data_IF_456561613722
#
_entry.id   IF_456561613722
#
_cell.length_a   1.000
_cell.length_b   1.000
_cell.length_c   1.000
_cell.angle_alpha   90.00
_cell.angle_beta   90.00
_cell.angle_gamma   90.00
#
_symmetry.space_group_name_H-M   'P 1'
#
loop_
_entity.id
_entity.type
_entity.pdbx_description
1 polymer ?
#
# COMPACT_ATOMS: atom_id res chain seq x y z
N UNK A 1 -4.36 -26.63 3.30
CA UNK A 1 -5.05 -25.08 4.54
C UNK A 1 -5.02 -23.49 3.51
N UNK A 2 -6.19 -23.12 3.24
CA UNK A 2 -5.75 -21.48 2.62
C UNK A 2 -5.02 -20.80 3.36
N UNK A 3 -4.24 -19.57 3.14
CA UNK A 3 -3.59 -19.60 3.92
C UNK A 3 -4.39 -17.91 4.48
N UNK A 4 -3.65 -17.49 5.54
CA UNK A 4 -4.45 -16.16 6.22
C UNK A 4 -4.73 -15.39 5.34
N UNK A 5 -3.68 -14.58 3.95
CA UNK A 5 -4.25 -13.73 3.16
C UNK A 5 -5.40 -14.82 1.56
N UNK A 6 -5.78 -15.55 1.70
CA UNK A 6 -6.43 -16.37 1.11
C UNK A 6 -7.73 -16.05 1.43
N UNK A 7 -7.87 -16.20 3.08
CA UNK A 7 -8.91 -16.10 3.74
C UNK A 7 -9.49 -14.49 3.85
N UNK A 8 -8.60 -13.59 3.99
CA UNK A 8 -8.83 -12.38 4.05
C UNK A 8 -9.36 -11.47 2.52
N UNK A 9 -8.39 -12.34 1.45
CA UNK A 9 -9.38 -12.39 0.11
C UNK A 9 -10.08 -12.23 -0.09
N UNK A 10 -10.97 -13.65 0.46
CA UNK A 10 -12.22 -14.51 -0.01
C UNK A 10 -13.35 -13.51 0.99
N UNK A 11 -13.00 -12.61 1.95
CA UNK A 11 -14.11 -11.83 3.08
C UNK A 11 -13.86 -10.59 2.42
N UNK A 12 -12.61 -9.86 2.05
CA UNK A 12 -13.05 -8.95 0.77
C UNK A 12 -13.78 -8.96 -0.15
N UNK A 13 -13.78 -9.84 -1.03
CA UNK A 13 -14.28 -10.19 -2.20
C UNK A 13 -15.96 -10.54 -1.86
N UNK A 14 -16.16 -11.10 -0.84
CA UNK A 14 -17.73 -11.25 -0.53
C UNK A 14 -18.35 -10.56 0.29
N UNK A 15 -17.49 -8.92 0.31
CA UNK A 15 -18.57 -7.97 1.61
C UNK A 15 -18.53 -6.82 0.74
N UNK A 16 -19.58 -6.41 -0.46
CA UNK A 16 -19.28 -5.42 -1.05
C UNK A 16 -18.30 -5.05 -2.14
N UNK A 17 -18.24 -5.07 -3.30
CA UNK A 17 -17.69 -4.78 -4.74
C UNK A 17 -17.65 -3.20 -4.16
N UNK A 18 -16.41 -2.66 -3.26
CA UNK A 18 -16.54 -1.52 -3.12
C UNK A 18 -17.27 -0.29 -4.59
N UNK A 19 -17.51 0.78 -4.21
CA UNK A 19 -18.11 1.43 -5.19
C UNK A 19 -17.48 2.25 -5.83
N UNK A 20 -17.09 2.36 -7.27
CA UNK A 20 -16.09 3.04 -7.72
C UNK A 20 -16.84 4.76 -7.87
N UNK A 21 -18.44 4.58 -7.65
CA UNK A 21 -19.41 5.49 -8.10
C UNK A 21 -20.14 6.27 -6.42
N UNK A 22 -20.16 6.91 -6.15
CA UNK A 22 -20.42 7.48 -4.26
C UNK A 22 -22.18 7.50 -4.80
N UNK A 23 -23.06 7.43 -3.51
CA UNK A 23 -24.30 7.07 -3.45
C UNK A 23 -24.85 8.05 -3.00
N UNK A 24 -25.17 8.62 -3.28
CA UNK A 24 -26.72 9.83 -2.93
C UNK A 24 -26.70 9.75 -1.69
N UNK A 25 -27.30 8.73 -1.25
CA UNK A 25 -27.91 8.52 -0.01
C UNK A 25 -26.56 8.16 1.30
N UNK A 26 -25.73 7.82 0.86
CA UNK A 26 -24.44 8.12 1.87
C UNK A 26 -23.66 8.99 2.46
N UNK A 27 -23.25 9.67 3.63
CA UNK A 27 -22.52 10.70 3.92
C UNK A 27 -21.05 10.70 3.38
N UNK A 28 -20.43 12.16 2.94
CA UNK A 28 -19.25 11.77 2.31
C UNK A 28 -18.17 11.36 2.87
N UNK A 29 -17.83 10.78 4.21
CA UNK A 29 -16.87 9.76 4.94
C UNK A 29 -17.10 8.34 4.16
N UNK A 30 -18.42 7.91 4.34
CA UNK A 30 -19.37 6.55 3.85
C UNK A 30 -18.67 6.38 2.44
N UNK A 31 -18.78 7.35 1.36
CA UNK A 31 -18.59 7.72 0.12
C UNK A 31 -17.15 7.36 0.06
N UNK A 32 -15.99 7.96 0.85
CA UNK A 32 -14.68 7.98 0.75
C UNK A 32 -13.92 6.23 1.19
N UNK A 33 -15.47 5.92 2.22
CA UNK A 33 -14.55 4.49 2.98
C UNK A 33 -14.50 3.83 1.68
N UNK A 34 -16.05 3.79 1.30
CA UNK A 34 -16.07 3.03 0.02
C UNK A 34 -15.52 2.65 -0.72
N UNK A 35 -15.16 4.24 -1.53
CA UNK A 35 -14.02 4.42 -2.61
C UNK A 35 -12.65 3.57 -2.41
N UNK A 36 -12.40 4.01 -0.67
CA UNK A 36 -11.07 3.57 -0.56
C UNK A 36 -10.72 2.20 -0.93
N UNK A 37 -11.98 1.09 -0.55
CA UNK A 37 -11.95 -0.01 -0.18
C UNK A 37 -12.11 -0.92 -2.29
N UNK A 38 -12.73 0.32 -3.05
CA UNK A 38 -12.39 -0.14 -4.27
C UNK A 38 -10.74 0.11 -4.92
N UNK A 39 -10.28 1.32 -4.09
CA UNK A 39 -8.78 1.15 -4.70
C UNK A 39 -8.06 -0.13 -3.88
N UNK A 40 -8.20 -0.45 -3.18
CA UNK A 40 -7.83 -1.50 -2.39
C UNK A 40 -7.94 -2.64 -3.35
N UNK A 41 -9.27 -3.36 -3.82
CA UNK A 41 -10.08 -4.37 -4.85
C UNK A 41 -8.65 -3.85 -5.94
N UNK A 42 -8.76 -3.12 -6.18
CA UNK A 42 -8.08 -2.67 -7.63
C UNK A 42 -6.28 -2.71 -7.67
N UNK A 43 -6.00 -2.58 -6.24
CA UNK A 43 -4.29 -2.52 -5.90
C UNK A 43 -4.00 -4.07 -5.59
N UNK A 44 -5.10 -4.73 -5.02
CA UNK A 44 -4.86 -6.37 -5.14
C UNK A 44 -4.66 -7.28 -6.34
N UNK A 45 -5.63 -6.53 -7.22
CA UNK A 45 -5.83 -7.29 -8.82
C UNK A 45 -4.71 -6.56 -9.07
N UNK A 46 -4.28 -5.82 -8.89
CA UNK A 46 -3.05 -5.34 -10.07
C UNK A 46 -1.94 -6.11 -9.38
N UNK A 47 -1.81 -6.31 -8.02
CA UNK A 47 -0.43 -6.60 -7.41
C UNK A 47 -0.78 -8.64 -7.57
N UNK A 48 -1.99 -8.78 -7.81
CA UNK A 48 -2.08 -10.53 -8.20
C UNK A 48 -1.35 -10.91 -9.53
N UNK A 49 -1.74 -9.63 -10.98
CA UNK A 49 -1.33 -9.32 -11.75
C UNK A 49 0.62 -9.59 -11.92
N UNK A 50 0.65 -8.37 -11.30
CA UNK A 50 2.56 -8.61 -10.87
C UNK A 50 2.95 -9.66 -10.76
N UNK A 51 2.03 -10.36 -9.69
CA UNK A 51 2.69 -11.94 -9.09
C UNK A 51 2.61 -12.67 -9.82
N UNK A 52 1.67 -13.10 -10.46
CA UNK A 52 1.58 -13.75 -11.87
C UNK A 52 2.51 -13.88 -13.10
N UNK A 53 2.74 -12.21 -13.30
CA UNK A 53 3.90 -11.97 -14.31
C UNK A 53 5.22 -12.52 -14.30
N UNK A 54 5.61 -11.81 -12.92
CA UNK A 54 7.09 -12.06 -12.17
C UNK A 54 6.98 -13.66 -11.53
N UNK A 55 5.94 -13.93 -11.05
CA UNK A 55 5.83 -15.73 -10.62
C UNK A 55 6.39 -16.59 -11.35
N UNK A 56 5.55 -16.16 -12.44
CA UNK A 56 6.58 -16.69 -14.23
C UNK A 56 7.61 -16.86 -14.17
N UNK A 57 8.23 -15.44 -14.19
CA UNK A 57 9.54 -14.79 -14.81
C UNK A 57 10.66 -15.73 -13.56
N UNK A 58 10.27 -16.71 -12.12
CA UNK A 58 10.92 -17.19 -11.42
C UNK A 58 11.22 -18.51 -12.28
N UNK A 59 10.77 -19.34 -12.92
CA UNK A 59 10.43 -20.47 -13.72
C UNK A 59 11.19 -20.68 -15.09
N UNK A 60 10.83 -19.35 -15.52
CA UNK A 60 11.97 -19.06 -16.63
C UNK A 60 13.40 -18.64 -16.37
N UNK A 61 14.74 -19.60 -16.44
CA UNK A 61 15.63 -18.61 -16.17
C UNK A 61 16.22 -17.53 -16.63
N UNK A 62 15.22 -17.01 -17.47
CA UNK A 62 15.28 -15.29 -17.97
C UNK A 62 15.49 -14.49 -17.00
N UNK A 63 16.39 -13.93 -16.35
CA UNK A 63 16.77 -12.71 -15.20
C UNK A 63 15.58 -12.11 -15.19
N UNK A 64 13.98 -11.82 -14.74
CA UNK A 64 13.13 -10.62 -14.25
C UNK A 64 14.70 -9.56 -13.16
N UNK A 65 15.28 -9.53 -13.77
CA UNK A 65 16.59 -8.13 -12.78
C UNK A 65 15.49 -7.56 -11.56
N UNK A 66 16.29 -7.50 -11.21
CA UNK A 66 15.96 -6.41 -10.14
C UNK A 66 15.53 -5.20 -10.41
N UNK A 67 15.77 -4.90 -11.38
CA UNK A 67 16.20 -3.47 -12.34
C UNK A 67 14.75 -3.19 -12.58
N UNK A 68 13.66 -4.42 -13.42
CA UNK A 68 13.03 -4.31 -14.38
C UNK A 68 11.68 -4.56 -12.81
N UNK A 69 11.64 -4.70 -11.94
CA UNK A 69 11.25 -4.59 -10.81
C UNK A 69 11.23 -3.55 -10.59
N UNK A 70 12.19 -2.73 -9.82
CA UNK A 70 12.85 -1.06 -9.91
C UNK A 70 12.20 -0.12 -10.48
N UNK A 71 12.07 -0.98 -12.06
CA UNK A 71 11.75 0.40 -12.98
C UNK A 71 10.27 0.45 -13.15
N UNK A 72 9.63 -0.05 -12.86
CA UNK A 72 7.87 -0.56 -12.50
C UNK A 72 7.67 0.46 -11.59
N UNK A 73 8.17 -0.18 -10.38
CA UNK A 73 8.04 0.74 -8.90
C UNK A 73 8.04 2.24 -9.74
N UNK A 74 9.38 2.17 -10.09
CA UNK A 74 9.96 4.06 -10.00
C UNK A 74 8.70 4.53 -10.80
N UNK A 75 8.31 3.91 -12.42
CA UNK A 75 7.15 4.07 -12.95
C UNK A 75 6.17 4.42 -12.22
N UNK A 76 5.59 3.64 -11.17
CA UNK A 76 4.33 3.58 -11.19
C UNK A 76 4.33 4.79 -9.74
N UNK A 77 5.63 5.23 -9.16
CA UNK A 77 5.59 6.08 -8.00
C UNK A 77 5.60 7.59 -8.99
N UNK A 78 6.31 7.71 -9.78
CA UNK A 78 6.57 8.69 -11.03
C UNK A 78 5.12 9.23 -10.71
N UNK A 79 4.05 8.46 -11.10
CA UNK A 79 2.58 8.98 -11.88
C UNK A 79 1.83 9.37 -10.25
N UNK A 80 2.33 8.92 -9.31
CA UNK A 80 1.63 9.72 -8.08
C UNK A 80 2.33 10.46 -7.42
N UNK A 81 3.27 10.87 -7.94
CA UNK A 81 4.29 11.82 -6.98
C UNK A 81 4.07 13.47 -7.44
N UNK A 82 2.83 13.50 -7.02
CA UNK A 82 2.14 15.24 -7.20
C UNK A 82 2.18 16.05 -6.17
N UNK A 83 3.35 16.04 -5.98
CA UNK A 83 3.88 17.29 -4.32
C UNK A 83 3.35 18.81 -5.41
N UNK A 84 3.87 19.62 -6.08
CA UNK A 84 4.08 20.34 -6.41
C UNK A 84 2.33 20.93 -7.31
N UNK A 85 1.80 20.01 -7.58
CA UNK A 85 0.22 19.81 -8.11
C UNK A 85 -0.95 20.67 -7.63
N UNK A 86 -1.73 21.55 -8.17
CA UNK A 86 -2.67 22.05 -7.53
C UNK A 86 -3.40 21.28 -7.28
N UNK A 87 -4.40 21.57 -6.11
CA UNK A 87 -5.53 20.96 -5.81
C UNK A 87 -6.65 20.80 -7.02
N UNK A 88 -7.06 19.66 -7.01
CA UNK A 88 -8.75 18.66 -7.82
C UNK A 88 -9.68 19.31 -6.94
N UNK A 89 -10.01 19.02 -5.69
CA UNK A 89 -11.40 18.83 -5.08
C UNK A 89 -10.69 18.39 -3.18
N UNK A 90 -11.44 18.91 -2.30
CA UNK A 90 -11.44 18.81 -1.24
C UNK A 90 -10.84 17.05 -0.71
N UNK A 91 -11.17 16.07 -1.26
CA UNK A 91 -10.74 14.96 -1.58
C UNK A 91 -8.97 14.71 -1.51
N UNK A 92 -8.71 15.15 -2.49
CA UNK A 92 -7.15 15.17 -2.79
C UNK A 92 -6.40 16.11 -1.68
N UNK A 93 -6.95 16.52 -0.93
CA UNK A 93 -6.45 17.30 0.53
C UNK A 93 -6.52 16.42 2.01
N UNK A 94 -7.84 15.52 1.77
CA UNK A 94 -7.94 14.52 2.73
C UNK A 94 -6.99 13.34 2.47
N UNK A 95 -6.11 13.02 1.27
CA UNK A 95 -5.68 11.86 1.23
C UNK A 95 -4.51 12.56 1.43
N UNK A 96 -3.68 13.40 1.60
CA UNK A 96 -2.48 14.17 2.10
C UNK A 96 -2.80 14.34 3.74
N UNK A 97 -3.96 14.00 4.25
CA UNK A 97 -3.77 13.98 5.81
C UNK A 97 -3.99 12.65 6.10
N UNK A 98 -4.29 12.19 5.43
CA UNK A 98 -4.14 10.32 5.87
C UNK A 98 -3.12 9.87 4.79
N UNK A 99 -2.29 10.27 4.03
CA UNK A 99 -0.96 9.86 3.64
C UNK A 99 -0.31 10.45 4.83
N UNK A 100 -0.57 11.39 5.66
CA UNK A 100 1.11 11.89 6.10
C UNK A 100 0.71 11.23 7.99
N UNK A 101 -0.63 10.89 8.09
CA UNK A 101 -1.38 10.34 9.48
C UNK A 101 -1.41 8.42 9.55
N UNK A 102 -2.35 8.48 9.06
CA UNK A 102 -2.57 6.76 8.74
C UNK A 102 -1.88 5.75 8.27
N UNK A 103 -1.19 6.20 6.86
CA UNK A 103 -0.11 5.56 6.29
C UNK A 103 0.99 5.01 6.88
N UNK A 104 1.60 5.97 7.84
CA UNK A 104 2.71 6.38 8.53
C UNK A 104 2.55 5.38 9.88
N UNK A 105 1.29 5.49 10.18
CA UNK A 105 1.39 4.79 11.70
C UNK A 105 1.08 3.57 11.25
N UNK A 106 0.31 2.90 10.07
CA UNK A 106 0.09 1.76 9.68
C UNK A 106 1.41 1.09 9.74
N UNK A 107 2.46 1.73 8.82
CA UNK A 107 3.78 1.24 8.57
C UNK A 107 4.60 1.13 9.47
N UNK A 108 4.38 2.06 10.26
CA UNK A 108 5.36 2.23 12.15
C UNK A 108 4.93 0.47 12.48
N UNK A 109 3.41 0.65 12.42
CA UNK A 109 3.05 -0.32 13.43
C UNK A 109 3.33 -2.31 12.77
N UNK A 110 3.11 -2.01 11.28
CA UNK A 110 3.67 -3.04 10.69
C UNK A 110 5.23 -3.34 10.21
N UNK A 111 6.17 -2.25 10.63
CA UNK A 111 7.67 -2.05 11.50
C UNK A 111 7.53 -2.97 12.36
N UNK A 112 7.08 -2.52 13.31
CA UNK A 112 7.39 -3.35 14.57
C UNK A 112 6.94 -4.54 14.38
N UNK A 113 6.20 -5.01 14.16
CA UNK A 113 5.37 -5.92 13.98
C UNK A 113 6.41 -6.88 13.41
N UNK A 114 6.91 -6.97 12.62
CA UNK A 114 7.65 -7.74 11.42
C UNK A 114 9.23 -7.91 12.20
N UNK A 115 10.18 -6.42 12.79
CA UNK A 115 10.85 -6.15 13.54
C UNK A 115 11.25 -7.71 14.81
N UNK A 116 9.58 -7.60 15.38
CA UNK A 116 9.39 -8.53 16.58
C UNK A 116 9.84 -9.78 16.25
N UNK A 117 8.99 -10.34 15.04
CA UNK A 117 8.91 -11.52 14.53
C UNK A 117 10.80 -11.80 14.08
N UNK A 118 11.05 -10.98 13.39
CA UNK A 118 12.60 -11.17 13.24
C UNK A 118 13.69 -11.69 14.15
N UNK A 119 13.39 -10.57 15.09
CA UNK A 119 13.86 -10.78 16.84
C UNK A 119 13.66 -12.50 17.03
N UNK A 120 12.26 -13.33 16.73
CA UNK A 120 12.08 -13.53 17.64
C UNK A 120 12.49 -15.07 16.79
N UNK A 121 12.84 -15.63 15.04
CA UNK A 121 13.08 -16.43 14.64
C UNK A 121 14.62 -15.74 14.83
N UNK A 122 15.14 -15.14 15.27
CA UNK A 122 16.61 -14.71 15.12
C UNK A 122 17.02 -15.32 16.61
N UNK A 123 16.49 -15.41 17.39
CA UNK A 123 16.35 -15.92 18.75
C UNK A 123 16.45 -17.44 19.30
N UNK A 124 15.59 -17.53 18.46
CA UNK A 124 15.66 -19.36 18.11
C UNK A 124 16.31 -20.09 17.10
N UNK A 125 16.89 -19.04 16.19
CA UNK A 125 18.25 -19.68 15.73
C UNK A 125 19.57 -20.05 16.29
N UNK A 126 19.61 -18.94 16.65
CA UNK A 126 20.42 -18.25 17.99
C UNK A 126 20.63 -19.97 19.28
N UNK A 127 19.31 -20.06 19.71
CA UNK A 127 19.15 -21.14 20.77
C UNK A 127 19.67 -22.41 19.97
N UNK A 128 19.30 -22.53 18.76
CA UNK A 128 19.40 -23.67 18.10
C UNK A 128 20.86 -23.46 18.25
N UNK A 129 21.97 -22.73 17.48
CA UNK A 129 23.32 -22.50 17.57
C UNK A 129 24.03 -22.80 18.67
N UNK A 130 23.61 -21.98 19.73
CA UNK A 130 23.99 -22.49 21.13
C UNK A 130 23.87 -23.68 21.75
N UNK A 131 23.09 -24.16 21.33
CA UNK A 131 22.92 -25.71 22.20
C UNK A 131 22.16 -25.62 23.37
N UNK A 132 21.16 -24.35 23.04
CA UNK A 132 19.62 -24.38 24.41
C UNK A 132 18.62 -25.08 24.12
N UNK A 133 18.19 -25.24 22.47
CA UNK A 133 17.58 -26.04 21.98
C UNK A 133 17.64 -27.01 21.10
N UNK A 134 17.06 -28.22 21.00
CA UNK A 134 17.44 -29.20 19.68
C UNK A 134 16.65 -29.07 18.70
N UNK A 135 17.65 -29.39 17.67
CA UNK A 135 16.98 -28.85 16.47
C UNK A 135 18.35 -29.11 15.20
N UNK A 136 17.71 -29.35 14.44
CA UNK A 136 18.82 -29.31 13.04
C UNK A 136 19.55 -28.08 12.47
N UNK A 137 20.89 -28.58 11.49
CA UNK A 137 21.01 -27.37 10.80
C UNK A 137 20.23 -27.06 9.86
N UNK A 138 19.14 -27.81 9.13
CA UNK A 138 18.37 -27.39 8.26
C UNK A 138 17.01 -26.56 9.01
N UNK A 139 16.92 -27.05 10.10
CA UNK A 139 15.78 -25.90 11.54
C UNK A 139 15.95 -24.25 11.82
N UNK A 140 17.70 -24.49 11.91
CA UNK A 140 18.68 -23.18 11.99
C UNK A 140 18.22 -22.36 10.70
N UNK A 141 18.59 -22.84 9.60
CA UNK A 141 18.59 -22.00 8.01
C UNK A 141 17.83 -21.63 7.96
N UNK A 142 15.95 -22.36 8.23
CA UNK A 142 14.76 -21.89 8.06
C UNK A 142 14.69 -20.74 9.17
N UNK A 143 14.83 -20.69 10.18
CA UNK A 143 14.42 -20.17 11.31
C UNK A 143 15.58 -18.22 10.99
N UNK A 144 16.97 -19.05 10.27
CA UNK A 144 17.72 -17.62 9.69
C UNK A 144 16.79 -16.82 8.90
N UNK A 145 16.46 -17.53 7.69
CA UNK A 145 15.96 -17.38 6.58
C UNK A 145 14.56 -16.48 6.86
N UNK A 146 13.84 -16.90 7.59
CA UNK A 146 12.19 -16.20 8.26
C UNK A 146 12.83 -14.65 8.70
N UNK A 147 14.31 -14.72 10.07
CA UNK A 147 14.53 -13.43 10.36
C UNK A 147 14.75 -12.68 9.65
N UNK A 148 15.53 -13.03 8.77
CA UNK A 148 15.85 -12.27 7.42
C UNK A 148 14.99 -11.57 6.57
N UNK A 149 14.28 -12.51 6.17
CA UNK A 149 12.72 -12.05 5.80
C UNK A 149 11.84 -10.69 6.14
N UNK A 150 11.73 -11.21 7.58
CA UNK A 150 11.01 -10.06 8.27
C UNK A 150 11.49 -8.92 8.85
N UNK A 151 12.84 -8.81 8.76
CA UNK A 151 13.87 -7.65 8.84
C UNK A 151 13.78 -7.02 7.67
N UNK A 152 13.66 -7.65 6.30
CA UNK A 152 13.46 -6.47 5.13
C UNK A 152 12.19 -6.25 5.54
N UNK A 153 11.22 -6.80 5.44
CA UNK A 153 9.89 -6.64 5.50
C UNK A 153 9.69 -5.28 6.85
N UNK A 154 10.23 -5.55 7.49
CA UNK A 154 10.13 -4.48 8.48
C UNK A 154 10.72 -3.22 8.02
N UNK A 155 11.55 -3.19 7.92
CA UNK A 155 12.66 -2.14 6.57
C UNK A 155 12.34 -1.49 5.32
N UNK A 156 11.39 -2.59 4.76
CA UNK A 156 10.38 -1.70 3.66
C UNK A 156 9.26 -0.91 3.93
N UNK A 157 8.82 -1.84 5.22
CA UNK A 157 7.54 -0.97 5.76
C UNK A 157 7.87 0.24 6.45
N UNK A 158 8.89 0.25 7.08
CA UNK A 158 9.49 1.59 7.86
C UNK A 158 9.53 2.63 6.41
N UNK A 159 10.53 2.24 5.73
CA UNK A 159 10.85 3.62 4.80
C UNK A 159 9.71 3.82 3.79
N UNK A 160 8.56 2.73 3.71
CA UNK A 160 7.86 3.21 3.19
C UNK A 160 6.68 4.24 3.79
N UNK A 161 6.48 4.12 5.47
CA UNK A 161 5.96 4.77 5.84
C UNK A 161 6.60 6.57 5.85
N UNK A 162 8.12 6.67 6.09
CA UNK A 162 8.42 7.60 6.16
C UNK A 162 8.70 8.45 4.64
N UNK A 163 8.71 7.75 3.54
CA UNK A 163 8.13 8.28 2.08
C UNK A 163 7.02 8.69 2.30
N UNK A 164 5.81 7.78 2.87
CA UNK A 164 4.03 8.42 2.52
C UNK A 164 4.31 9.89 3.53
N UNK A 165 4.47 9.90 4.89
CA UNK A 165 4.81 10.93 5.18
C UNK A 165 5.60 12.29 4.79
N UNK A 166 6.63 12.19 4.42
CA UNK A 166 7.20 13.02 3.49
C UNK A 166 6.62 13.82 2.28
N UNK A 167 6.30 12.70 1.73
CA UNK A 167 5.32 12.95 0.36
C UNK A 167 4.05 13.94 1.45
N UNK A 168 3.39 13.39 1.91
CA UNK A 168 1.97 14.21 2.47
C UNK A 168 2.19 15.26 2.83
N UNK A 169 3.12 14.88 3.89
CA UNK A 169 3.19 16.72 4.94
C UNK A 169 4.06 17.97 3.71
N UNK A 170 5.16 17.62 2.79
CA UNK A 170 4.92 18.57 1.70
C UNK A 170 3.89 18.68 0.83
N UNK A 171 3.37 17.99 0.45
CA UNK A 171 2.16 18.34 -0.24
C UNK A 171 0.75 19.07 0.77
N UNK A 172 0.40 18.70 1.80
CA UNK A 172 -0.26 19.38 2.47
C UNK A 172 -0.26 20.66 2.36
N UNK A 173 1.38 21.67 2.39
CA UNK A 173 1.87 22.73 2.37
C UNK A 173 1.90 23.26 0.95
N UNK A 174 2.64 22.56 0.01
CA UNK A 174 2.88 22.75 -0.90
C UNK A 174 1.52 22.86 -2.07
N UNK A 175 0.70 21.65 -2.16
CA UNK A 175 -0.77 21.90 -2.97
C UNK A 175 -1.17 23.04 -2.53
N UNK A 176 -2.03 23.36 -1.32
CA UNK A 176 -2.65 24.45 -0.93
C UNK A 176 -2.39 26.17 -1.59
N UNK A 177 -0.49 25.75 -1.15
CA UNK A 177 0.08 27.23 -1.63
C UNK A 177 0.15 27.21 -3.33
N UNK A 178 0.22 26.66 -3.84
CA UNK A 178 0.06 26.37 -5.63
C UNK A 178 -1.36 26.65 -6.07
N UNK A 179 -2.29 26.36 -5.30
CA UNK A 179 -3.69 26.43 -5.78
C UNK A 179 -3.85 27.72 -5.07
N UNK A 180 -3.47 28.50 -4.14
CA UNK A 180 -3.97 29.45 -3.71
C UNK A 180 -3.32 30.76 -5.38
N UNK A 181 -2.57 29.99 -5.81
CA UNK A 181 -1.69 31.19 -6.41
C UNK A 181 -2.36 31.06 -8.24
N UNK A 182 -2.78 29.54 -8.47
CA UNK A 182 -2.87 29.58 -9.48
C UNK A 182 -4.31 28.97 -10.00
N UNK A 183 -5.21 28.98 -8.83
CA UNK A 183 -6.28 28.24 -9.23
C UNK A 183 -6.66 26.88 -8.99
N UNK A 184 -7.56 25.88 -9.43
CA UNK A 184 -7.64 24.70 -8.74
C UNK A 184 -7.68 24.17 -10.17
N UNK A 185 -7.06 23.08 -9.90
CA UNK A 185 -6.60 22.43 -10.89
C UNK A 185 -7.73 21.46 -11.66
N UNK A 186 -8.13 21.92 -13.10
CA UNK A 186 -9.47 21.37 -14.44
C UNK A 186 -9.53 19.45 -13.78
N UNK A 187 -10.98 19.24 -13.45
CA UNK A 187 -11.51 17.95 -13.09
C UNK A 187 -11.64 17.29 -14.40
N UNK A 188 -10.49 16.73 -14.83
CA UNK A 188 -10.44 16.02 -16.48
C UNK A 188 -12.11 14.84 -16.33
N UNK A 189 -11.86 14.05 -15.08
CA UNK A 189 -12.96 13.19 -14.61
C UNK A 189 -13.40 13.48 -13.02
N UNK A 190 -15.02 13.65 -13.03
CA UNK A 190 -15.87 13.04 -12.08
C UNK A 190 -14.83 12.26 -11.24
N UNK A 191 -14.16 12.70 -10.05
CA UNK A 191 -13.53 11.51 -9.63
C UNK A 191 -14.80 10.67 -8.41
N UNK A 192 -15.95 11.38 -8.26
CA UNK A 192 -17.42 10.75 -8.19
C UNK A 192 -18.23 11.23 -8.48
N UNK A 193 -18.70 9.85 -9.70
CA UNK A 193 -20.32 10.38 -10.46
C UNK A 193 -21.24 10.06 -10.34
N UNK A 194 -21.86 11.00 -9.95
CA UNK A 194 -23.67 10.10 -9.71
C UNK A 194 -24.24 10.89 -10.97
N UNK A 195 -25.05 9.94 -11.90
CA UNK A 195 -25.95 10.41 -12.47
C UNK A 195 -26.78 10.74 -12.20
N UNK A 196 -27.24 10.91 -11.00
CA UNK A 196 -28.41 11.57 -10.21
C UNK A 196 -28.15 12.77 -9.91
N UNK A 197 -27.32 13.13 -9.69
CA UNK A 197 -26.60 14.62 -9.13
C UNK A 197 -27.21 15.50 -9.57
N UNK A 198 -27.78 16.23 -8.83
CA UNK A 198 -28.20 17.61 -9.38
C UNK A 198 -26.94 18.59 -10.14
N UNK A 199 -25.75 18.30 -10.19
CA UNK A 199 -24.69 18.90 -11.29
C UNK A 199 -24.29 18.08 -12.30
N UNK A 200 -24.91 16.69 -12.67
CA UNK A 200 -24.80 16.50 -13.69
C UNK A 200 -26.32 17.08 -14.64
N UNK A 201 -26.99 17.55 -14.48
CA UNK A 201 -28.22 17.73 -14.87
C UNK A 201 -28.31 19.07 -15.63
N UNK A 202 -27.23 20.05 -15.55
CA UNK A 202 -26.72 21.43 -15.90
C UNK A 202 -25.58 21.14 -17.07
#
# INVERSE_FOLDING_TARGET
MPGFFDRTKQAIVNKSLGKKEPDAKQNPVENYVDHAHFLLIKSLQKFDTLKEKYGKLEKDETKASFYDLLSFIKKEANKHLTICEKLRDGHDYFDEVVGATAIPALGMIASTAALGMAIWEGAQALAIHAGFKEGTEKEKSAHLENAGTMLLASAAAFVGAVASFLKSAISLVTRPVVTAIEGFAAQDKDRFYDKNSIAAKL
#
